data_IF_755475789450
#
_entry.id   IF_755475789450
#
_cell.length_a   1.000
_cell.length_b   1.000
_cell.length_c   1.000
_cell.angle_alpha   90.00
_cell.angle_beta   90.00
_cell.angle_gamma   90.00
#
_symmetry.space_group_name_H-M   'P 1'
#
loop_
_entity.id
_entity.type
_entity.pdbx_description
1 polymer ?
#
# COMPACT_ATOMS: atom_id res chain seq x y z
N UNK A 1 -6.83 9.22 -19.90
CA UNK A 1 -4.94 8.61 -20.10
C UNK A 1 -6.07 6.58 -20.57
N UNK A 2 -4.90 6.53 -21.72
CA UNK A 2 -5.83 4.55 -22.30
C UNK A 2 -4.59 3.38 -21.56
N UNK A 3 -5.60 2.65 -21.71
CA UNK A 3 -5.62 0.92 -20.64
C UNK A 3 -4.04 0.52 -21.05
N UNK A 4 -3.81 1.36 -22.48
CA UNK A 4 -2.61 0.31 -23.18
C UNK A 4 -1.17 0.75 -22.33
N UNK A 5 -1.41 1.96 -21.64
CA UNK A 5 -0.17 2.29 -21.17
C UNK A 5 0.52 1.06 -19.53
N UNK A 6 -0.40 0.64 -18.91
CA UNK A 6 -0.42 -0.08 -18.08
C UNK A 6 -0.15 -1.94 -18.54
N UNK A 7 -0.15 -2.22 -19.73
CA UNK A 7 0.60 -3.27 -20.28
C UNK A 7 2.19 -3.20 -20.82
N UNK A 8 2.68 -2.52 -21.16
CA UNK A 8 4.28 -2.86 -21.47
C UNK A 8 4.95 -2.83 -20.85
N UNK A 9 5.11 -2.38 -19.43
CA UNK A 9 5.88 -2.82 -18.06
C UNK A 9 5.72 -3.90 -17.28
N UNK A 10 4.72 -4.43 -17.59
CA UNK A 10 3.92 -5.82 -16.32
C UNK A 10 3.16 -5.21 -15.66
N UNK A 11 1.75 -4.35 -16.23
CA UNK A 11 0.55 -4.48 -15.36
C UNK A 11 -0.50 -4.38 -16.11
N UNK A 12 -1.19 -5.77 -15.76
CA UNK A 12 -2.66 -5.71 -16.50
C UNK A 12 -3.74 -5.18 -15.33
N UNK A 13 -4.57 -4.18 -16.07
CA UNK A 13 -5.70 -3.55 -15.22
C UNK A 13 -6.73 -3.21 -16.90
N UNK A 14 -7.23 -3.44 -16.91
CA UNK A 14 -8.54 -3.41 -18.20
C UNK A 14 -9.94 -3.65 -17.44
N UNK A 15 -10.04 -2.02 -17.27
CA UNK A 15 -11.96 -1.76 -17.37
C UNK A 15 -12.67 -3.41 -18.31
N UNK A 16 -12.40 -3.44 -19.62
CA UNK A 16 -13.23 -4.38 -20.68
C UNK A 16 -12.84 -5.63 -20.97
N UNK A 17 -11.87 -6.28 -20.24
CA UNK A 17 -11.34 -7.45 -20.12
C UNK A 17 -11.70 -8.77 -19.24
N UNK A 18 -12.77 -8.49 -18.17
CA UNK A 18 -12.64 -9.00 -17.01
C UNK A 18 -11.37 -9.69 -16.31
N UNK A 19 -10.55 -9.14 -16.40
CA UNK A 19 -8.88 -9.70 -16.06
C UNK A 19 -8.72 -8.90 -14.77
N UNK A 20 -9.64 -8.96 -13.88
CA UNK A 20 -8.94 -8.75 -11.99
C UNK A 20 -7.51 -9.17 -11.66
N UNK A 21 -6.46 -8.42 -12.20
CA UNK A 21 -4.53 -9.00 -11.76
C UNK A 21 -4.56 -8.26 -10.36
N UNK A 22 -4.48 -8.48 -9.58
CA UNK A 22 -3.99 -7.84 -8.23
C UNK A 22 -1.89 -7.89 -8.69
N UNK A 23 -2.29 -6.27 -8.68
CA UNK A 23 -0.82 -5.85 -9.12
C UNK A 23 -0.18 -5.95 -8.01
N UNK A 24 0.92 -7.37 -8.10
CA UNK A 24 1.74 -8.05 -7.06
C UNK A 24 3.41 -7.22 -7.65
N UNK A 25 3.65 -6.22 -6.91
CA UNK A 25 4.82 -5.67 -7.38
C UNK A 25 5.83 -6.40 -6.38
N UNK A 26 6.55 -7.50 -6.94
CA UNK A 26 7.74 -8.47 -6.07
C UNK A 26 8.85 -7.93 -5.92
N UNK A 27 9.51 -7.05 -5.16
CA UNK A 27 11.13 -6.56 -5.07
C UNK A 27 11.78 -7.69 -4.10
N UNK A 28 12.99 -7.79 -4.49
CA UNK A 28 14.57 -8.46 -3.73
C UNK A 28 15.22 -7.34 -3.19
N UNK A 29 15.59 -7.16 -2.22
CA UNK A 29 16.27 -6.35 -1.50
C UNK A 29 17.07 -7.18 -0.97
N UNK A 30 18.84 -7.64 -0.83
CA UNK A 30 19.50 -8.16 -0.56
C UNK A 30 19.14 -9.59 -0.61
N UNK A 31 19.01 -10.58 0.64
CA UNK A 31 18.50 -11.62 0.78
C UNK A 31 16.76 -11.87 1.58
N UNK A 32 16.40 -10.43 0.98
CA UNK A 32 15.43 -9.84 1.87
C UNK A 32 13.80 -9.85 1.01
N UNK A 33 12.86 -10.47 1.18
CA UNK A 33 11.81 -10.10 -0.05
C UNK A 33 10.99 -8.77 0.39
N UNK A 34 11.16 -7.74 -0.27
CA UNK A 34 9.52 -6.59 -0.15
C UNK A 34 8.71 -6.78 -1.01
N UNK A 35 7.65 -7.03 -0.66
CA UNK A 35 6.21 -6.84 -1.40
C UNK A 35 5.28 -6.09 -1.10
N UNK A 36 4.87 -5.32 -2.39
CA UNK A 36 3.89 -4.26 -2.50
C UNK A 36 2.40 -4.89 -3.62
N UNK A 37 1.66 -5.33 -3.01
CA UNK A 37 0.42 -5.67 -3.76
C UNK A 37 -1.02 -4.37 -3.44
N UNK A 38 -1.12 -3.99 -4.73
CA UNK A 38 -2.48 -3.60 -4.85
C UNK A 38 -3.90 -4.13 -5.35
N UNK A 39 -4.13 -4.57 -4.45
CA UNK A 39 -5.77 -5.16 -5.16
C UNK A 39 -6.71 -4.29 -4.87
N UNK A 40 -7.33 -4.26 -5.98
CA UNK A 40 -8.25 -3.34 -6.83
C UNK A 40 -9.06 -4.34 -7.02
N UNK A 41 -10.93 -3.90 -6.36
CA UNK A 41 -11.79 -4.58 -7.06
C UNK A 41 -11.87 -4.42 -8.68
N UNK A 42 -13.60 -4.93 -8.55
CA UNK A 42 -14.33 -4.89 -10.41
C UNK A 42 -14.35 -3.68 -10.85
N UNK A 43 -14.45 -2.82 -10.20
CA UNK A 43 -14.99 -1.25 -10.43
C UNK A 43 -13.60 -0.60 -10.56
N UNK A 44 -12.03 -0.79 -10.53
CA UNK A 44 -10.78 0.22 -10.65
C UNK A 44 -11.05 0.39 -9.56
N UNK A 45 -11.36 0.14 -8.11
CA UNK A 45 -11.31 1.30 -7.15
C UNK A 45 -10.18 -0.03 -6.43
N UNK A 46 -8.96 0.92 -5.57
CA UNK A 46 -8.62 0.23 -4.47
C UNK A 46 -9.13 -0.59 -2.97
N UNK A 47 -9.29 -2.01 -3.76
CA UNK A 47 -9.90 -3.09 -2.26
C UNK A 47 -9.28 -2.36 -1.13
N UNK A 48 -7.97 -3.11 -1.61
CA UNK A 48 -6.57 -2.96 -0.22
C UNK A 48 -5.13 -2.71 -0.86
N UNK A 49 -4.89 -2.39 -0.11
CA UNK A 49 -2.60 -2.89 -0.32
C UNK A 49 -2.10 -2.89 0.79
N UNK A 50 -1.20 -3.65 0.27
CA UNK A 50 -0.30 -4.72 1.40
C UNK A 50 0.99 -4.16 0.81
N UNK A 51 2.12 -4.02 1.82
CA UNK A 51 3.50 -3.54 2.02
C UNK A 51 3.96 -4.24 3.30
N UNK A 52 4.81 -5.50 2.51
CA UNK A 52 5.78 -6.34 3.55
C UNK A 52 7.18 -6.38 3.40
N UNK A 53 7.65 -6.30 4.26
CA UNK A 53 9.26 -6.05 4.23
C UNK A 53 10.00 -5.56 5.69
N UNK A 54 11.37 -5.70 4.95
CA UNK A 54 11.96 -5.39 6.52
C UNK A 54 12.44 -3.76 6.25
N UNK A 55 12.10 -4.00 8.07
CA UNK A 55 12.58 -2.45 8.31
C UNK A 55 13.72 -2.37 9.29
N UNK A 56 14.85 -1.98 8.29
CA UNK A 56 16.56 -1.72 9.45
C UNK A 56 16.09 -1.37 10.52
N UNK A 57 16.74 -1.11 11.92
CA UNK A 57 16.54 -0.41 12.93
C UNK A 57 18.49 0.32 12.90
N UNK A 58 19.07 -0.90 12.73
CA UNK A 58 20.65 -1.11 12.71
C UNK A 58 21.21 -1.64 11.58
N UNK A 59 22.63 -1.30 11.47
CA UNK A 59 23.32 -2.40 10.31
C UNK A 59 23.17 -3.62 11.25
N UNK A 60 22.52 -4.38 9.96
CA UNK A 60 22.38 -6.37 10.96
C UNK A 60 21.12 -6.59 11.36
N UNK A 61 20.56 -5.27 11.98
CA UNK A 61 19.28 -5.63 12.36
C UNK A 61 17.80 -5.03 11.57
N UNK A 62 16.98 -5.81 11.83
CA UNK A 62 15.83 -5.87 10.85
C UNK A 62 14.51 -6.35 11.47
N UNK A 63 13.32 -5.76 11.62
CA UNK A 63 12.18 -6.46 11.87
C UNK A 63 11.41 -6.52 10.72
N UNK A 64 10.88 -7.95 10.35
CA UNK A 64 9.69 -8.02 8.88
C UNK A 64 8.54 -7.15 9.35
N UNK A 65 7.91 -6.24 8.59
CA UNK A 65 6.82 -5.55 9.01
C UNK A 65 5.84 -5.71 7.68
N UNK A 66 4.72 -6.14 7.83
CA UNK A 66 3.07 -5.90 7.08
C UNK A 66 2.40 -4.88 7.42
N UNK A 67 1.87 -4.16 6.64
CA UNK A 67 1.36 -2.69 6.38
C UNK A 67 -0.18 -2.86 5.58
N UNK A 68 -1.32 -2.90 5.97
CA UNK A 68 -1.97 -3.00 5.14
C UNK A 68 -3.09 -1.96 5.35
N UNK A 69 -4.05 -1.72 4.64
CA UNK A 69 -4.35 -0.47 3.93
C UNK A 69 -6.14 -1.33 3.51
N UNK A 70 -7.06 -0.72 3.73
CA UNK A 70 -8.28 -1.20 3.68
C UNK A 70 -9.41 -0.28 3.70
N UNK A 71 -9.89 -0.20 2.06
CA UNK A 71 -10.76 0.91 1.99
C UNK A 71 -12.37 0.38 2.02
N UNK A 72 -12.83 1.72 2.22
CA UNK A 72 -14.49 1.32 2.18
C UNK A 72 -15.19 0.41 0.89
N UNK A 73 -14.22 0.15 -0.14
CA UNK A 73 -14.86 -0.99 -1.47
C UNK A 73 -14.02 -2.13 -1.14
N UNK A 74 -13.53 -2.34 0.45
CA UNK A 74 -13.00 -3.89 0.81
C UNK A 74 -13.89 -4.74 0.90
N UNK A 75 -14.18 -6.24 0.18
CA UNK A 75 -14.62 -7.38 0.26
C UNK A 75 -14.61 -7.65 1.76
N UNK A 76 -13.66 -7.47 2.72
CA UNK A 76 -13.75 -8.07 3.89
C UNK A 76 -14.23 -7.21 4.89
N UNK A 77 -13.42 -5.90 4.87
CA UNK A 77 -13.51 -4.55 5.88
C UNK A 77 -14.66 -3.28 4.97
N UNK A 78 -15.36 -3.63 4.03
CA UNK A 78 -15.73 -2.07 3.56
C UNK A 78 -17.11 -1.92 4.34
N UNK A 79 -17.52 -2.74 4.95
CA UNK A 79 -19.09 -2.49 5.83
C UNK A 79 -18.35 -1.87 7.09
N UNK A 80 -17.27 -2.25 8.15
CA UNK A 80 -17.01 -1.82 9.15
C UNK A 80 -16.27 0.01 8.64
N UNK A 81 -15.56 -0.40 8.19
CA UNK A 81 -14.67 1.27 7.32
C UNK A 81 -16.61 2.43 7.54
N UNK A 82 -17.20 1.70 6.11
CA UNK A 82 -18.67 2.91 6.46
C UNK A 82 -19.29 3.24 7.23
N UNK A 83 -19.42 2.28 8.05
CA UNK A 83 -19.81 2.48 9.57
C UNK A 83 -18.73 3.30 10.52
N UNK A 84 -17.53 3.60 10.24
CA UNK A 84 -16.81 4.68 10.63
C UNK A 84 -16.46 5.62 10.01
N UNK A 85 -16.78 5.87 9.02
CA UNK A 85 -16.47 7.00 8.05
C UNK A 85 -16.71 6.61 6.27
N UNK A 86 -16.98 7.44 5.71
CA UNK A 86 -17.39 7.20 4.30
C UNK A 86 -15.74 7.49 3.48
N UNK A 87 -14.88 8.51 3.82
CA UNK A 87 -13.63 9.13 3.93
C UNK A 87 -12.50 8.32 4.86
N UNK A 88 -12.55 7.27 5.36
CA UNK A 88 -11.61 6.59 6.02
C UNK A 88 -10.81 5.42 5.66
N UNK A 89 -9.77 5.06 5.95
CA UNK A 89 -9.25 3.53 5.66
C UNK A 89 -8.52 3.11 6.72
N UNK A 90 -9.20 1.91 7.16
CA UNK A 90 -8.26 1.05 8.13
C UNK A 90 -6.66 0.42 7.51
N UNK A 91 -5.85 0.79 8.45
CA UNK A 91 -4.69 0.30 8.74
C UNK A 91 -4.56 -0.51 9.57
N UNK A 92 -3.85 -1.63 9.06
CA UNK A 92 -3.46 -2.57 9.89
C UNK A 92 -2.02 -2.61 10.13
N UNK A 93 -0.84 -3.02 10.85
CA UNK A 93 0.38 -2.77 10.96
C UNK A 93 0.77 -4.51 11.75
N UNK A 94 1.25 -5.03 11.56
CA UNK A 94 1.71 -6.18 11.87
C UNK A 94 3.40 -6.48 11.70
N UNK A 95 3.80 -6.71 13.11
CA UNK A 95 5.54 -6.93 13.21
C UNK A 95 6.15 -7.48 14.85
N UNK A 96 6.78 -8.27 14.83
CA UNK A 96 7.15 -8.94 15.52
C UNK A 96 5.96 -8.71 17.19
N UNK A 97 5.23 -9.80 17.01
CA UNK A 97 4.04 -9.85 18.13
C UNK A 97 2.72 -8.51 18.57
N UNK A 98 3.70 -7.10 17.95
CA UNK A 98 2.45 -6.50 17.58
C UNK A 98 1.59 -6.35 16.42
N UNK A 99 0.52 -6.28 16.75
CA UNK A 99 -0.71 -6.02 15.96
C UNK A 99 -0.84 -4.70 16.38
N UNK A 100 -1.45 -3.24 15.50
CA UNK A 100 -1.73 -2.06 15.18
C UNK A 100 -3.56 -2.07 14.58
N UNK A 101 -4.28 -1.48 14.89
CA UNK A 101 -5.27 -1.40 13.79
C UNK A 101 -5.98 0.21 14.08
N UNK A 102 -6.01 0.78 13.30
CA UNK A 102 -6.48 2.38 13.27
C UNK A 102 -7.85 2.45 11.98
N UNK A 103 -8.57 3.65 12.21
CA UNK A 103 -8.94 4.43 11.20
C UNK A 103 -9.12 5.40 10.95
N UNK A 104 -8.13 6.09 10.16
CA UNK A 104 -7.64 6.96 9.18
C UNK A 104 -8.37 8.02 8.82
N UNK A 105 -8.91 9.00 8.60
CA UNK A 105 -9.38 10.00 7.40
C UNK A 105 -8.34 10.27 6.22
N UNK A 106 -8.86 9.68 4.87
CA UNK A 106 -7.83 10.10 4.14
C UNK A 106 -8.41 11.51 2.93
N UNK A 107 -7.58 11.95 2.61
CA UNK A 107 -8.11 12.96 1.64
C UNK A 107 -7.95 13.05 0.38
N UNK A 108 -7.39 12.53 -0.06
CA UNK A 108 -7.19 12.13 -1.39
C UNK A 108 -7.82 10.74 -1.90
N UNK A 109 -8.91 11.26 -2.73
CA UNK A 109 -9.93 10.22 -3.36
C UNK A 109 -9.14 9.64 -4.65
N UNK A 110 -8.05 10.59 -5.31
CA UNK A 110 -7.21 9.93 -6.53
C UNK A 110 -6.67 8.82 -6.48
N UNK A 111 -6.06 8.64 -4.83
CA UNK A 111 -5.24 7.44 -4.98
C UNK A 111 -6.44 6.19 -4.85
N UNK A 112 -7.28 6.14 -4.28
CA UNK A 112 -8.23 5.26 -4.09
C UNK A 112 -8.95 5.09 -5.27
N UNK A 113 -9.43 5.92 -5.89
CA UNK A 113 -10.17 5.74 -7.54
C UNK A 113 -9.26 5.75 -8.58
N UNK A 114 -8.01 5.15 -8.54
CA UNK A 114 -6.84 5.26 -9.57
C UNK A 114 -5.64 4.87 -9.44
N UNK A 115 -5.62 3.62 -8.51
CA UNK A 115 -4.22 3.32 -8.02
C UNK A 115 -3.37 2.42 -8.71
N UNK A 116 -3.78 2.31 -9.95
CA UNK A 116 -3.05 1.69 -11.11
C UNK A 116 -1.94 2.93 -11.36
N UNK A 117 -2.54 4.55 -10.96
CA UNK A 117 -1.92 5.40 -11.07
C UNK A 117 -0.70 5.63 -10.58
N UNK A 118 -0.20 5.54 -9.37
CA UNK A 118 0.60 5.15 -7.72
C UNK A 118 1.44 4.08 -8.31
N UNK A 119 0.85 2.56 -8.30
CA UNK A 119 2.08 2.01 -8.67
C UNK A 119 3.32 2.18 -9.30
N UNK A 120 3.13 2.87 -10.84
CA UNK A 120 3.80 3.42 -11.43
C UNK A 120 4.96 4.24 -10.83
N UNK A 121 4.75 4.87 -9.54
CA UNK A 121 5.36 5.84 -8.64
C UNK A 121 6.19 5.28 -7.71
N UNK A 122 5.29 3.99 -7.05
CA UNK A 122 6.15 3.05 -6.36
C UNK A 122 7.07 2.24 -6.98
N UNK A 123 6.73 1.97 -8.03
CA UNK A 123 7.88 1.28 -8.72
C UNK A 123 9.28 1.81 -9.32
N UNK A 124 9.02 3.17 -9.55
CA UNK A 124 10.03 4.19 -9.43
C UNK A 124 11.30 4.25 -8.29
N UNK A 125 10.10 4.59 -7.10
CA UNK A 125 10.64 4.48 -5.40
C UNK A 125 12.02 3.15 -5.32
N UNK A 126 11.30 2.04 -5.51
CA UNK A 126 11.78 0.69 -5.99
C UNK A 126 13.02 0.69 -6.52
N UNK A 127 13.09 1.63 -7.09
CA UNK A 127 14.42 1.26 -8.40
C UNK A 127 15.48 1.84 -8.00
N UNK A 128 15.73 2.36 -7.06
CA UNK A 128 16.99 2.65 -6.15
C UNK A 128 16.77 2.15 -4.47
N UNK A 129 17.37 0.92 -4.24
CA UNK A 129 17.14 0.32 -3.17
C UNK A 129 17.85 0.77 -2.27
N UNK A 130 17.82 1.00 -0.88
CA UNK A 130 18.52 1.47 0.30
C UNK A 130 17.81 0.55 1.71
N UNK A 131 18.51 0.41 2.78
CA UNK A 131 17.91 0.00 3.75
C UNK A 131 16.74 -0.20 4.45
N UNK A 132 16.51 1.89 3.48
CA UNK A 132 14.93 2.15 4.40
C UNK A 132 13.63 2.32 2.96
N UNK A 133 14.06 1.34 2.48
CA UNK A 133 13.01 0.76 1.24
C UNK A 133 11.63 0.88 1.61
N UNK A 134 11.59 -0.23 2.43
CA UNK A 134 10.06 -0.54 2.84
C UNK A 134 9.38 0.92 3.47
N UNK A 135 10.37 1.25 4.85
CA UNK A 135 9.49 2.68 5.34
C UNK A 135 9.12 3.77 4.06
N UNK A 136 10.28 3.88 3.38
CA UNK A 136 10.24 5.19 2.26
C UNK A 136 8.55 4.50 1.53
N UNK A 137 8.63 3.51 1.27
CA UNK A 137 6.78 3.15 0.50
C UNK A 137 5.76 3.35 1.08
N UNK A 138 6.03 2.87 2.35
CA UNK A 138 4.69 3.41 3.20
C UNK A 138 4.57 4.99 3.54
N UNK A 139 5.49 5.34 3.84
CA UNK A 139 5.76 7.16 3.93
C UNK A 139 4.81 7.12 2.50
N UNK A 140 5.60 7.03 1.70
CA UNK A 140 4.73 7.49 0.33
C UNK A 140 3.34 7.33 0.00
N UNK A 141 2.93 5.93 0.46
CA UNK A 141 1.25 5.56 0.34
C UNK A 141 0.74 6.41 1.51
N UNK A 142 0.70 6.69 2.60
CA UNK A 142 0.14 7.21 3.69
C UNK A 142 0.36 8.74 2.74
N UNK A 143 1.32 9.24 2.38
CA UNK A 143 1.33 10.63 1.48
C UNK A 143 0.37 10.39 0.34
N UNK A 144 0.33 9.98 -0.44
CA UNK A 144 -0.35 9.71 -1.90
C UNK A 144 -1.55 9.35 -1.53
N UNK A 145 -2.19 8.89 0.15
CA UNK A 145 -3.67 8.97 0.47
C UNK A 145 -4.20 10.49 1.04
N UNK A 146 -3.04 11.30 1.40
CA UNK A 146 -2.89 12.59 1.92
C UNK A 146 -3.28 12.40 3.31
N UNK A 147 -3.04 11.15 4.10
CA UNK A 147 -3.05 11.20 5.33
C UNK A 147 -1.86 12.11 5.95
N UNK A 148 -1.61 12.80 6.85
CA UNK A 148 -0.91 13.73 7.28
C UNK A 148 0.21 12.49 8.39
N UNK A 149 1.39 12.35 8.47
CA UNK A 149 1.66 11.67 9.07
C UNK A 149 2.03 12.08 10.68
N UNK A 150 1.06 11.41 11.69
CA UNK A 150 0.52 12.05 13.20
C UNK A 150 2.13 12.02 13.54
N UNK A 151 3.07 13.16 13.54
CA UNK A 151 3.94 13.90 14.30
C UNK A 151 5.05 13.13 14.03
N UNK A 152 6.34 13.44 14.54
CA UNK A 152 7.84 13.24 14.77
C UNK A 152 7.68 12.02 15.46
N UNK A 153 8.67 10.95 14.41
CA UNK A 153 8.26 9.35 14.68
C UNK A 153 6.75 8.90 14.58
N UNK A 154 6.50 8.59 13.50
CA UNK A 154 5.38 7.52 13.32
C UNK A 154 5.59 6.10 14.34
N UNK A 155 4.71 6.69 15.42
CA UNK A 155 4.29 5.67 16.88
C UNK A 155 3.55 4.46 15.47
N UNK A 156 3.14 4.56 14.93
CA UNK A 156 2.70 3.96 14.12
C UNK A 156 3.18 3.19 13.92
N UNK A 157 4.42 3.15 13.27
CA UNK A 157 5.95 1.91 13.05
C UNK A 157 6.33 1.68 13.59
N UNK A 158 6.10 2.09 14.76
CA UNK A 158 7.42 1.39 16.32
C UNK A 158 6.99 0.27 16.76
N UNK A 159 6.92 -0.53 16.14
CA UNK A 159 8.00 -2.00 16.44
C UNK A 159 8.97 -1.69 17.31
#
# INVERSE_FOLDING_TARGET
MSIRSCTESGIMCSRYLKAFDCLIVHFWFHELELTVEFIINDYGFLDSLIVEGPIFRSPGNYVQVRFEVYTKYSSIYGDVIRNHGDKEVLIRILCEGVRRELFIQYSNEDFINNPCKYAGNIRGIASNPNDDLTLKIITNVMSNLGITPLGEKSDLLLC
#
